data_IF_842006615638
#
_entry.id   IF_842006615638
#
_cell.length_a   1.000
_cell.length_b   1.000
_cell.length_c   1.000
_cell.angle_alpha   90.00
_cell.angle_beta   90.00
_cell.angle_gamma   90.00
#
_symmetry.space_group_name_H-M   'P 1'
#
loop_
_entity.id
_entity.type
_entity.pdbx_description
1 polymer ?
#
# COMPACT_ATOMS: atom_id res chain seq x y z
N UNK A 1 -11.01 -9.06 29.70
CA UNK A 1 -9.80 -8.36 30.14
C UNK A 1 -9.45 -7.32 29.13
N UNK A 2 -9.15 -6.17 30.13
CA UNK A 2 -8.60 -4.79 29.52
C UNK A 2 -6.68 -5.11 29.35
N UNK A 3 -6.38 -5.78 28.16
CA UNK A 3 -5.32 -5.40 27.85
C UNK A 3 -4.67 -3.78 27.77
N UNK A 4 -4.29 -3.31 28.63
CA UNK A 4 -3.33 -2.19 28.66
C UNK A 4 -2.19 -2.49 28.64
N UNK A 5 -1.40 -3.03 27.50
CA UNK A 5 -0.09 -2.72 27.18
C UNK A 5 -0.16 -1.70 26.79
N UNK A 6 1.04 -0.85 27.17
CA UNK A 6 1.29 0.99 26.80
C UNK A 6 2.10 0.65 25.28
N UNK A 7 0.92 0.65 24.50
CA UNK A 7 1.19 0.54 22.94
C UNK A 7 2.31 2.24 22.87
N UNK A 8 3.19 2.11 22.52
CA UNK A 8 3.97 3.51 22.06
C UNK A 8 3.39 4.01 21.15
N UNK A 9 3.26 5.57 22.03
CA UNK A 9 2.06 6.38 20.98
C UNK A 9 2.87 6.31 19.23
N UNK A 10 1.91 7.25 18.32
CA UNK A 10 2.41 6.93 16.91
C UNK A 10 3.48 7.84 16.46
N UNK A 11 3.43 9.14 17.58
CA UNK A 11 4.38 10.33 17.36
C UNK A 11 5.67 9.51 17.80
N UNK A 12 5.77 8.77 19.11
CA UNK A 12 6.64 8.61 19.65
C UNK A 12 7.45 7.28 18.14
N UNK A 13 7.01 6.20 18.35
CA UNK A 13 7.33 5.36 16.64
C UNK A 13 7.62 6.07 15.78
N UNK A 14 7.78 7.07 15.72
CA UNK A 14 8.40 7.63 14.03
C UNK A 14 9.19 8.69 14.92
N UNK A 15 9.34 9.46 15.73
CA UNK A 15 10.59 10.46 16.47
C UNK A 15 11.68 9.34 16.58
N UNK A 16 11.36 8.22 17.60
CA UNK A 16 12.48 7.07 17.68
C UNK A 16 12.77 5.84 17.04
N UNK A 17 11.91 6.17 15.48
CA UNK A 17 12.49 5.23 14.32
C UNK A 17 13.91 5.22 14.09
N UNK A 18 14.11 3.67 13.94
CA UNK A 18 16.17 3.86 13.66
C UNK A 18 16.32 3.21 12.70
N UNK A 19 15.17 2.28 11.84
CA UNK A 19 15.33 1.50 11.00
C UNK A 19 15.15 -0.01 11.73
N UNK A 20 16.01 -0.88 10.99
CA UNK A 20 15.81 -2.65 11.08
C UNK A 20 16.75 -2.59 12.04
N UNK A 21 15.95 -3.62 13.66
CA UNK A 21 17.24 -4.19 14.59
C UNK A 21 17.51 -5.47 14.40
N UNK A 22 19.17 -5.29 14.11
CA UNK A 22 19.90 -6.78 13.89
C UNK A 22 19.16 -7.46 12.69
N UNK A 23 18.94 -7.17 11.62
CA UNK A 23 18.50 -7.99 10.61
C UNK A 23 17.16 -8.83 11.30
N UNK A 24 16.84 -8.45 11.94
CA UNK A 24 15.37 -9.35 12.65
C UNK A 24 14.38 -9.00 12.69
N UNK A 25 13.51 -9.94 11.44
CA UNK A 25 11.84 -8.84 11.74
C UNK A 25 11.12 -8.83 13.06
N UNK A 26 11.12 -10.21 13.46
CA UNK A 26 10.26 -10.24 14.77
C UNK A 26 11.01 -9.20 15.89
N UNK A 27 11.83 -9.39 16.34
CA UNK A 27 12.47 -7.94 16.98
C UNK A 27 12.50 -6.84 16.80
N UNK A 28 12.49 -6.42 15.25
CA UNK A 28 12.07 -5.17 14.94
C UNK A 28 10.54 -4.81 15.37
N UNK A 29 9.52 -5.55 14.86
CA UNK A 29 8.13 -5.51 15.18
C UNK A 29 7.92 -5.28 16.63
N UNK A 30 8.55 -6.07 16.91
CA UNK A 30 8.18 -6.62 18.95
C UNK A 30 8.99 -5.31 19.61
N UNK A 31 10.02 -4.09 19.52
CA UNK A 31 10.42 -3.03 20.05
C UNK A 31 9.83 -1.95 19.60
N UNK A 32 9.69 -1.85 18.30
CA UNK A 32 8.69 -0.97 17.40
C UNK A 32 7.36 -0.56 18.23
N UNK A 33 6.58 -1.54 18.26
CA UNK A 33 5.24 -1.54 19.00
C UNK A 33 5.61 -1.73 20.36
N UNK A 34 6.34 -1.74 21.54
CA UNK A 34 6.29 -1.93 22.51
C UNK A 34 5.68 -3.68 23.02
N UNK A 35 5.89 -4.63 22.36
CA UNK A 35 5.05 -5.90 22.45
C UNK A 35 5.93 -6.67 23.28
N UNK A 36 5.61 -7.41 24.30
CA UNK A 36 6.10 -8.48 25.27
C UNK A 36 6.98 -9.64 24.34
N UNK A 37 8.17 -10.16 24.33
CA UNK A 37 8.91 -11.09 23.59
C UNK A 37 8.44 -12.28 24.17
N UNK A 38 7.10 -12.30 25.17
CA UNK A 38 6.42 -13.77 25.18
C UNK A 38 4.91 -13.40 24.17
N UNK A 39 4.98 -12.29 23.14
CA UNK A 39 3.33 -12.01 22.51
C UNK A 39 3.16 -13.64 21.62
N UNK A 40 2.05 -14.29 22.18
CA UNK A 40 1.82 -15.34 21.80
C UNK A 40 0.41 -14.95 20.44
N UNK A 41 0.18 -13.63 20.19
CA UNK A 41 -0.80 -13.30 18.85
C UNK A 41 -0.56 -13.80 17.51
N UNK A 42 -1.69 -14.93 17.47
CA UNK A 42 -1.97 -15.12 16.11
C UNK A 42 -2.36 -14.44 15.17
N UNK A 43 -1.03 -14.12 14.14
CA UNK A 43 -1.71 -13.34 13.05
C UNK A 43 -2.31 -14.51 11.72
N UNK A 44 -3.57 -14.13 11.54
CA UNK A 44 -4.51 -15.11 10.39
C UNK A 44 -4.64 -14.29 9.29
N UNK A 45 -4.15 -15.45 8.11
CA UNK A 45 -5.02 -15.20 6.62
C UNK A 45 -5.94 -16.14 6.57
N UNK A 46 -6.38 -16.50 5.60
CA UNK A 46 -7.05 -17.46 4.77
C UNK A 46 -6.19 -18.91 5.01
N UNK A 47 -4.62 -18.41 4.62
CA UNK A 47 -4.07 -19.52 3.85
C UNK A 47 -2.96 -20.19 5.28
N UNK A 48 -2.93 -19.56 6.25
CA UNK A 48 -2.20 -19.50 7.79
C UNK A 48 -2.87 -18.63 9.01
N UNK A 49 -2.19 -19.71 10.25
CA UNK A 49 -2.62 -18.94 11.39
C UNK A 49 -0.87 -19.24 12.19
N UNK A 50 0.00 -18.05 12.38
CA UNK A 50 1.11 -18.07 12.56
C UNK A 50 1.18 -16.95 13.75
N UNK A 51 2.29 -17.01 14.89
CA UNK A 51 2.69 -16.54 15.71
C UNK A 51 3.91 -15.52 15.08
N UNK A 52 4.51 -14.53 15.83
CA UNK A 52 5.71 -14.16 15.38
C UNK A 52 7.08 -14.59 15.52
N UNK A 53 7.33 -15.53 16.56
CA UNK A 53 8.40 -16.45 16.35
C UNK A 53 8.55 -17.85 15.47
N UNK A 54 7.09 -18.03 15.08
CA UNK A 54 7.14 -19.14 14.00
C UNK A 54 7.27 -18.56 12.59
N UNK A 55 6.86 -16.93 12.22
CA UNK A 55 6.99 -16.58 10.91
C UNK A 55 8.56 -16.39 11.40
N UNK A 56 9.02 -15.77 12.18
CA UNK A 56 10.85 -15.54 12.11
C UNK A 56 11.54 -17.48 12.18
N UNK A 57 10.83 -18.39 12.70
CA UNK A 57 11.69 -19.38 12.43
C UNK A 57 11.83 -19.69 10.74
N UNK A 58 10.48 -19.42 10.08
CA UNK A 58 9.93 -19.81 8.83
C UNK A 58 11.37 -18.89 7.83
N UNK A 59 11.25 -17.26 8.44
CA UNK A 59 12.60 -16.62 7.96
C UNK A 59 13.42 -17.50 7.86
N UNK A 60 13.72 -17.49 8.54
CA UNK A 60 15.26 -18.15 9.02
C UNK A 60 15.84 -19.17 8.39
N UNK A 61 15.21 -19.94 8.28
CA UNK A 61 14.78 -21.68 7.02
C UNK A 61 14.54 -21.49 6.52
N UNK A 62 15.10 -20.41 5.18
CA UNK A 62 14.39 -19.76 4.71
C UNK A 62 13.39 -20.68 3.21
N UNK A 63 12.64 -20.63 4.01
CA UNK A 63 11.07 -21.44 3.12
C UNK A 63 10.30 -20.26 2.90
N UNK A 64 10.52 -19.04 2.72
CA UNK A 64 9.56 -18.18 2.57
C UNK A 64 10.04 -16.99 0.76
N UNK A 65 11.13 -17.83 0.76
CA UNK A 65 11.90 -17.24 -1.00
C UNK A 65 10.59 -16.66 -1.93
N UNK A 66 10.28 -16.01 -2.78
CA UNK A 66 9.75 -15.98 -4.10
C UNK A 66 10.55 -16.30 -4.72
N UNK A 67 10.18 -16.90 -6.14
CA UNK A 67 10.59 -17.77 -6.92
C UNK A 67 10.01 -17.08 -8.32
N UNK A 68 11.26 -16.18 -8.42
CA UNK A 68 11.04 -16.32 -9.91
C UNK A 68 11.57 -16.71 -11.15
N UNK A 69 10.86 -17.28 -12.11
CA UNK A 69 11.25 -18.39 -13.16
C UNK A 69 11.77 -18.00 -14.69
N UNK A 70 12.45 -18.55 -15.14
CA UNK A 70 12.79 -18.35 -16.48
C UNK A 70 12.47 -19.93 -17.13
N UNK A 71 11.95 -19.85 -18.15
CA UNK A 71 11.45 -20.99 -18.70
C UNK A 71 11.66 -22.44 -17.99
N UNK A 72 11.02 -21.86 -16.82
CA UNK A 72 10.56 -22.97 -15.36
C UNK A 72 11.37 -23.28 -14.30
N UNK A 73 12.65 -22.96 -14.47
CA UNK A 73 13.87 -23.17 -13.58
C UNK A 73 13.87 -21.65 -12.62
N UNK A 74 14.00 -21.99 -11.77
CA UNK A 74 14.03 -20.60 -10.41
C UNK A 74 15.47 -20.13 -10.38
N UNK A 75 15.12 -18.90 -11.11
CA UNK A 75 16.29 -17.97 -10.99
C UNK A 75 16.66 -17.03 -9.65
N UNK A 76 17.99 -17.19 -8.97
CA UNK A 76 17.88 -16.66 -8.13
C UNK A 76 18.51 -15.08 -8.45
N UNK A 77 17.89 -14.02 -7.23
CA UNK A 77 17.94 -12.81 -7.55
C UNK A 77 19.18 -12.36 -6.91
N UNK A 78 19.58 -11.29 -7.25
CA UNK A 78 20.65 -10.34 -6.53
C UNK A 78 20.19 -9.63 -5.51
N UNK A 79 21.16 -9.37 -4.34
CA UNK A 79 20.59 -8.47 -3.51
C UNK A 79 20.36 -6.93 -3.99
N UNK A 80 21.68 -6.36 -5.11
CA UNK A 80 21.45 -5.43 -5.36
C UNK A 80 20.25 -4.94 -6.35
N UNK A 81 19.86 -6.01 -7.26
CA UNK A 81 18.11 -5.46 -8.00
C UNK A 81 17.01 -5.64 -6.81
N UNK A 82 17.41 -6.12 -6.03
CA UNK A 82 15.97 -5.74 -4.85
C UNK A 82 16.11 -4.65 -4.63
N UNK A 83 17.45 -4.11 -3.75
CA UNK A 83 17.86 -2.56 -3.34
C UNK A 83 17.70 -1.71 -4.50
N UNK A 84 17.74 -1.60 -5.54
CA UNK A 84 17.18 -1.20 -6.78
C UNK A 84 15.81 -0.90 -7.20
N UNK A 85 15.11 -2.34 -6.74
CA UNK A 85 13.89 -2.24 -6.77
C UNK A 85 13.24 -1.21 -5.48
N UNK A 86 13.73 -1.50 -4.02
CA UNK A 86 13.02 -1.06 -3.08
C UNK A 86 13.24 0.92 -3.59
N UNK A 87 14.65 1.37 -3.71
CA UNK A 87 14.95 2.76 -3.86
C UNK A 87 13.99 3.60 -4.93
N UNK A 88 13.10 2.82 -6.15
CA UNK A 88 12.19 3.38 -6.78
C UNK A 88 11.07 4.24 -5.88
N UNK A 89 10.78 3.43 -4.92
CA UNK A 89 9.52 4.15 -3.88
C UNK A 89 10.49 4.67 -2.63
N UNK A 90 11.87 5.07 -2.75
CA UNK A 90 12.66 5.41 -1.69
C UNK A 90 12.32 7.79 -1.51
N UNK A 91 11.78 7.65 -0.08
CA UNK A 91 11.54 9.59 -0.10
C UNK A 91 13.11 10.19 -0.66
N UNK A 92 13.97 9.86 -0.96
CA UNK A 92 15.37 10.00 -1.48
C UNK A 92 15.76 10.11 -2.70
N UNK A 93 14.69 9.43 -3.43
CA UNK A 93 15.22 9.02 -5.25
C UNK A 93 14.09 10.06 -5.78
N UNK A 94 14.35 10.17 -7.24
CA UNK A 94 13.30 10.60 -8.20
C UNK A 94 12.96 9.27 -8.79
N UNK A 95 11.41 9.04 -8.77
CA UNK A 95 11.24 7.95 -8.98
C UNK A 95 11.39 7.50 -10.54
N UNK A 96 10.72 9.00 -11.02
CA UNK A 96 10.88 8.87 -13.16
C UNK A 96 12.21 8.42 -13.02
N UNK A 97 13.35 8.70 -12.31
CA UNK A 97 14.55 8.75 -12.56
C UNK A 97 15.06 6.90 -12.29
N UNK A 98 14.59 6.77 -10.58
CA UNK A 98 14.83 5.67 -10.30
C UNK A 98 14.25 4.75 -11.43
N UNK A 99 13.13 4.55 -11.92
CA UNK A 99 12.23 3.51 -13.16
C UNK A 99 13.28 3.60 -14.30
N UNK A 100 13.86 4.38 -14.97
CA UNK A 100 14.57 4.50 -15.93
C UNK A 100 15.95 3.72 -15.42
N UNK A 101 16.90 4.13 -14.49
CA UNK A 101 17.81 3.71 -14.10
C UNK A 101 17.75 2.04 -13.19
N UNK A 102 16.88 1.63 -13.54
CA UNK A 102 16.01 0.06 -12.99
C UNK A 102 16.15 -0.52 -14.08
N UNK A 103 15.30 -0.02 -15.31
CA UNK A 103 15.56 -0.46 -16.86
C UNK A 103 17.18 -0.60 -16.94
N UNK A 104 17.95 0.46 -17.23
CA UNK A 104 18.75 0.54 -17.63
C UNK A 104 20.20 0.07 -17.49
N UNK A 105 20.05 -0.40 -16.17
CA UNK A 105 20.98 -1.50 -15.52
C UNK A 105 20.50 -2.89 -15.25
N UNK A 106 19.24 -3.06 -16.15
CA UNK A 106 18.83 -4.56 -15.85
C UNK A 106 19.89 -5.44 -17.40
N UNK A 107 20.10 -6.56 -16.66
CA UNK A 107 20.64 -7.30 -18.03
C UNK A 107 19.14 -7.92 -18.72
N UNK A 108 19.69 -8.04 -19.82
CA UNK A 108 18.88 -8.55 -21.16
C UNK A 108 18.17 -9.90 -20.15
N UNK A 109 17.04 -10.34 -20.89
CA UNK A 109 16.23 -11.55 -19.97
C UNK A 109 16.43 -11.45 -18.75
N UNK A 110 16.85 -10.82 -17.72
CA UNK A 110 16.87 -10.64 -16.12
C UNK A 110 15.32 -10.45 -15.78
N UNK A 111 15.21 -11.38 -14.35
CA UNK A 111 13.77 -10.77 -13.90
C UNK A 111 13.58 -9.01 -13.29
N UNK A 112 14.87 -8.56 -13.31
CA UNK A 112 14.78 -7.33 -13.41
C UNK A 112 14.67 -6.47 -14.62
N UNK A 113 14.35 -7.02 -15.40
CA UNK A 113 14.30 -6.16 -16.97
C UNK A 113 12.42 -6.49 -17.24
N UNK A 114 12.56 -7.72 -17.03
CA UNK A 114 10.93 -7.90 -16.90
C UNK A 114 10.16 -7.16 -15.75
N UNK A 115 10.20 -6.94 -14.33
CA UNK A 115 9.77 -6.06 -13.60
C UNK A 115 9.71 -4.67 -14.26
N UNK A 116 11.09 -4.06 -14.70
CA UNK A 116 11.41 -3.13 -14.87
C UNK A 116 10.35 -2.18 -16.29
N UNK A 117 10.54 -3.06 -17.42
CA UNK A 117 9.44 -2.95 -18.30
C UNK A 117 8.07 -2.92 -17.73
N UNK A 118 7.88 -4.05 -16.88
CA UNK A 118 6.27 -3.65 -16.44
C UNK A 118 5.66 -2.38 -15.43
N UNK A 119 6.45 -2.14 -14.85
CA UNK A 119 6.50 -0.89 -14.13
C UNK A 119 6.85 0.22 -14.75
N UNK A 120 7.22 0.57 -15.59
CA UNK A 120 7.30 1.32 -16.97
C UNK A 120 5.99 1.32 -17.48
N UNK A 121 5.48 0.65 -18.08
CA UNK A 121 3.98 0.50 -18.52
C UNK A 121 3.22 0.83 -18.07
N UNK A 122 3.09 0.55 -16.24
CA UNK A 122 1.85 1.13 -15.87
C UNK A 122 2.24 2.28 -15.07
N UNK A 123 3.45 3.15 -15.55
CA UNK A 123 3.67 4.67 -14.93
C UNK A 123 3.20 5.46 -15.48
N UNK A 124 2.16 6.79 -15.20
CA UNK A 124 1.55 7.61 -15.55
C UNK A 124 1.84 8.83 -14.73
N UNK A 125 3.17 9.55 -14.82
CA UNK A 125 3.47 10.15 -13.79
C UNK A 125 2.43 11.46 -13.63
N UNK A 126 2.69 12.24 -12.36
CA UNK A 126 2.08 13.56 -12.20
C UNK A 126 2.56 14.32 -13.22
N UNK A 127 1.37 15.47 -13.52
CA UNK A 127 2.34 16.78 -14.27
C UNK A 127 3.22 17.64 -13.82
N UNK A 128 3.39 17.29 -12.48
CA UNK A 128 4.50 18.29 -11.58
C UNK A 128 5.55 17.39 -11.03
N UNK A 129 6.17 18.23 -10.72
CA UNK A 129 7.53 17.27 -10.05
C UNK A 129 7.01 17.12 -8.57
N UNK A 130 7.83 15.58 -8.49
CA UNK A 130 7.81 15.56 -6.87
C UNK A 130 9.23 15.94 -6.17
N UNK A 131 9.15 16.68 -5.27
CA UNK A 131 10.94 16.95 -4.71
C UNK A 131 11.30 15.54 -3.76
N UNK A 132 12.34 15.25 -3.66
CA UNK A 132 12.92 14.76 -2.68
C UNK A 132 12.35 14.82 -1.49
N UNK A 133 12.50 14.25 -0.17
CA UNK A 133 12.39 14.31 1.11
C UNK A 133 13.23 13.56 2.05
N UNK A 134 14.32 14.01 2.40
CA UNK A 134 15.08 13.46 3.23
C UNK A 134 15.07 13.37 4.55
N UNK A 135 14.07 13.89 4.61
CA UNK A 135 13.85 13.70 6.09
C UNK A 135 12.36 13.04 6.42
N UNK A 136 11.74 12.58 5.17
CA UNK A 136 10.58 11.69 5.08
C UNK A 136 10.97 10.40 6.71
N UNK A 137 10.68 10.33 7.23
CA UNK A 137 10.40 8.93 8.20
C UNK A 137 9.10 7.98 8.01
N UNK A 138 9.00 7.02 7.57
CA UNK A 138 8.02 5.70 7.03
C UNK A 138 8.57 4.45 8.00
N UNK A 139 8.05 3.82 8.96
CA UNK A 139 8.54 3.09 9.58
C UNK A 139 8.00 1.95 8.90
N UNK A 140 6.64 1.63 7.99
CA UNK A 140 6.54 0.84 6.64
C UNK A 140 7.48 0.45 5.86
N UNK A 141 7.91 1.89 5.31
CA UNK A 141 8.43 1.62 4.15
C UNK A 141 9.82 0.89 4.21
N UNK A 142 10.15 1.10 5.62
CA UNK A 142 11.77 0.70 5.85
C UNK A 142 11.42 -0.82 6.20
N UNK A 143 10.60 -1.44 6.67
CA UNK A 143 10.54 -2.85 6.97
C UNK A 143 9.82 -3.70 6.07
N UNK A 144 8.89 -3.00 4.90
CA UNK A 144 8.36 -3.42 3.77
C UNK A 144 9.84 -3.59 3.07
N UNK A 145 10.76 -2.74 2.86
CA UNK A 145 11.94 -2.89 2.32
C UNK A 145 12.75 -4.09 2.55
N UNK A 146 13.14 -4.30 3.37
CA UNK A 146 13.53 -5.58 4.37
C UNK A 146 12.84 -6.65 4.30
N UNK A 147 11.80 -6.93 4.06
CA UNK A 147 11.04 -7.99 3.64
C UNK A 147 10.83 -8.22 2.34
N UNK A 148 11.32 -7.22 1.54
CA UNK A 148 12.01 -7.85 -0.06
C UNK A 148 12.97 -8.61 0.45
N UNK A 149 13.96 -8.05 0.65
CA UNK A 149 15.24 -8.84 0.71
C UNK A 149 15.30 -10.30 1.72
N UNK A 150 14.51 -10.57 2.74
CA UNK A 150 14.20 -11.70 3.04
C UNK A 150 13.68 -12.46 2.46
N UNK A 151 12.28 -12.01 1.71
CA UNK A 151 11.81 -12.76 0.75
C UNK A 151 12.20 -12.69 -0.56
N UNK A 152 13.19 -12.42 -1.04
CA UNK A 152 14.00 -12.12 -2.21
C UNK A 152 12.64 -11.73 -3.35
N UNK A 153 12.14 -10.82 -3.14
CA UNK A 153 11.19 -10.21 -4.04
C UNK A 153 11.75 -8.70 -4.70
N UNK A 154 11.55 -8.91 -6.31
CA UNK A 154 12.11 -8.00 -6.98
C UNK A 154 10.98 -7.16 -7.48
N UNK A 155 9.62 -7.47 -6.69
CA UNK A 155 8.52 -6.74 -7.45
C UNK A 155 7.46 -7.81 -8.44
N UNK A 156 6.45 -7.16 -9.06
CA UNK A 156 5.42 -7.74 -9.78
C UNK A 156 5.84 -8.00 -11.10
N UNK A 157 5.38 -9.11 -11.55
CA UNK A 157 5.54 -9.99 -12.94
C UNK A 157 3.79 -9.07 -13.98
N UNK A 158 3.71 -9.15 -15.23
CA UNK A 158 2.79 -9.37 -15.65
C UNK A 158 2.21 -10.50 -15.91
N UNK A 159 2.84 -11.23 -15.61
CA UNK A 159 2.04 -12.61 -16.29
C UNK A 159 0.79 -13.04 -15.54
N UNK A 160 0.33 -14.23 -15.98
CA UNK A 160 -1.05 -14.54 -15.49
C UNK A 160 -1.00 -15.46 -14.24
N UNK A 161 -0.05 -15.97 -14.15
CA UNK A 161 0.10 -16.28 -12.63
C UNK A 161 0.26 -15.06 -11.40
N UNK A 162 0.91 -14.63 -11.40
CA UNK A 162 1.05 -13.05 -10.75
C UNK A 162 -0.87 -12.20 -10.97
N UNK A 163 -1.21 -12.51 -11.76
CA UNK A 163 -2.54 -11.49 -12.16
C UNK A 163 -3.76 -13.15 -11.92
N UNK A 164 -3.02 -14.25 -11.17
CA UNK A 164 -3.94 -15.04 -11.00
C UNK A 164 -4.67 -15.20 -9.95
N UNK A 165 -6.36 -15.49 -9.41
CA UNK A 165 -6.75 -14.95 -7.75
C UNK A 165 -6.46 -16.20 -7.14
N UNK A 166 -6.06 -16.92 -7.47
CA UNK A 166 -5.98 -18.22 -6.63
C UNK A 166 -4.32 -18.02 -5.96
N UNK A 167 -3.77 -17.69 -6.68
CA UNK A 167 -2.05 -16.90 -6.56
C UNK A 167 -2.27 -16.29 -5.32
N UNK A 168 -3.15 -15.03 -5.99
CA UNK A 168 -3.24 -13.59 -5.15
C UNK A 168 -4.12 -14.06 -3.42
N UNK A 169 -4.64 -15.34 -3.37
CA UNK A 169 -5.02 -15.76 -2.15
C UNK A 169 -4.16 -16.25 -0.98
N UNK A 170 -2.85 -16.70 -1.68
CA UNK A 170 -1.82 -17.30 -0.71
C UNK A 170 -1.11 -15.65 -0.21
N UNK A 171 -1.64 -15.90 0.65
CA UNK A 171 -0.34 -14.62 1.63
C UNK A 171 1.18 -15.64 2.24
N UNK A 172 1.97 -14.49 1.79
CA UNK A 172 3.25 -14.94 2.91
C UNK A 172 2.87 -14.48 4.49
N UNK A 173 3.62 -15.25 5.13
CA UNK A 173 3.33 -15.17 6.70
C UNK A 173 3.84 -13.77 7.57
N UNK A 174 4.59 -13.19 6.68
CA UNK A 174 5.13 -11.37 6.81
C UNK A 174 3.93 -10.74 6.99
N UNK A 175 3.06 -10.79 5.65
CA UNK A 175 2.22 -9.92 4.91
C UNK A 175 1.33 -9.61 6.22
N UNK A 176 -0.22 -10.44 7.44
CA UNK A 176 -0.31 -9.92 7.81
C UNK A 176 -0.48 -9.37 8.96
N UNK A 177 1.16 -9.18 9.43
CA UNK A 177 2.01 -9.10 10.65
C UNK A 177 1.91 -7.01 9.94
N UNK A 178 2.08 -6.84 9.28
CA UNK A 178 2.37 -5.40 8.43
C UNK A 178 0.67 -5.02 8.60
N UNK A 179 0.10 -5.66 7.96
CA UNK A 179 -1.86 -5.19 7.88
C UNK A 179 -1.87 -4.82 9.38
N UNK A 180 -1.81 -5.60 10.36
CA UNK A 180 -2.07 -5.40 11.29
C UNK A 180 -1.15 -4.20 11.96
N UNK A 181 -0.13 -3.99 11.67
CA UNK A 181 0.56 -2.98 11.99
C UNK A 181 0.64 -1.62 11.38
N UNK A 182 0.25 -1.83 10.36
CA UNK A 182 0.90 -0.45 9.37
C UNK A 182 -0.92 -0.18 8.37
N UNK A 183 -1.65 -1.48 7.94
CA UNK A 183 -2.50 -1.22 6.87
C UNK A 183 -2.26 -2.13 5.79
N UNK A 184 -2.78 -2.26 4.49
CA UNK A 184 -2.72 -2.75 3.36
C UNK A 184 -1.47 -2.56 2.46
N UNK A 185 -1.76 -1.03 2.44
CA UNK A 185 -0.38 -0.93 1.00
C UNK A 185 0.32 0.52 1.97
N UNK A 186 1.76 -0.10 1.40
CA UNK A 186 2.80 1.48 2.28
C UNK A 186 2.42 2.34 1.25
N UNK A 187 2.15 3.63 2.30
CA UNK A 187 2.36 5.01 1.49
C UNK A 187 3.33 5.39 1.62
N UNK A 188 3.76 5.78 0.27
CA UNK A 188 5.30 6.67 -0.34
C UNK A 188 5.18 7.89 -0.22
N UNK A 189 6.44 8.42 -0.03
CA UNK A 189 6.48 10.26 -0.02
C UNK A 189 5.49 10.31 -1.00
N UNK A 190 6.03 9.99 -2.45
CA UNK A 190 5.03 10.70 -3.77
C UNK A 190 3.89 10.31 -3.42
N UNK A 191 3.10 9.10 -3.20
CA UNK A 191 1.60 9.17 -3.15
C UNK A 191 1.13 10.10 -2.53
N UNK A 192 1.74 10.45 -1.04
CA UNK A 192 1.68 11.50 0.12
C UNK A 192 1.62 12.99 -0.60
N UNK A 193 2.84 13.11 -1.28
CA UNK A 193 2.84 14.15 -1.67
C UNK A 193 2.02 14.52 -2.85
N UNK A 194 1.66 13.42 -4.06
CA UNK A 194 0.15 13.82 -5.20
C UNK A 194 -1.17 14.02 -4.38
N UNK A 195 -1.23 13.73 -2.87
CA UNK A 195 -2.42 13.73 -2.67
C UNK A 195 -2.28 15.39 -2.07
N UNK A 196 -1.48 15.95 -1.68
CA UNK A 196 -1.10 17.05 -1.12
C UNK A 196 -1.39 18.37 -2.16
N UNK A 197 -1.05 17.71 -3.47
CA UNK A 197 -0.67 18.48 -4.68
C UNK A 197 -2.42 18.85 -4.89
N UNK A 198 -3.07 17.84 -4.83
CA UNK A 198 -4.38 17.74 -5.45
C UNK A 198 -5.10 18.32 -4.45
N UNK A 199 -4.94 18.65 -3.02
CA UNK A 199 -5.80 19.03 -2.23
C UNK A 199 -5.80 20.60 -2.86
N UNK A 200 -4.89 21.02 -2.77
CA UNK A 200 -4.17 22.56 -3.01
C UNK A 200 -4.28 23.17 -4.54
N UNK A 201 -4.09 21.96 -5.45
CA UNK A 201 -4.76 22.61 -7.19
C UNK A 201 -6.22 22.29 -6.78
N UNK A 202 -7.11 21.94 -6.16
CA UNK A 202 -8.77 21.38 -6.16
C UNK A 202 -9.09 22.66 -5.41
N UNK A 203 -8.57 23.15 -4.24
CA UNK A 203 -8.83 23.91 -3.42
C UNK A 203 -9.92 23.22 -2.60
N UNK A 204 -9.29 22.01 -2.06
CA UNK A 204 -10.19 21.03 -1.20
C UNK A 204 -10.43 21.55 -0.26
N UNK A 205 -11.48 20.96 0.83
CA UNK A 205 -11.34 21.40 2.30
C UNK A 205 -10.95 20.51 2.85
N UNK A 206 -10.23 19.26 2.21
CA UNK A 206 -9.43 17.91 2.54
C UNK A 206 -9.41 16.88 1.99
N UNK A 207 -9.13 15.69 2.64
CA UNK A 207 -9.33 14.42 1.92
C UNK A 207 -10.54 13.36 2.83
N UNK A 208 -11.22 12.23 2.34
CA UNK A 208 -12.23 11.30 3.34
C UNK A 208 -11.31 10.20 3.07
N UNK A 209 -10.67 10.04 3.83
CA UNK A 209 -9.39 8.49 4.11
C UNK A 209 -10.74 7.50 3.91
N UNK A 210 -11.59 6.54 3.49
CA UNK A 210 -12.63 6.17 3.28
C UNK A 210 -12.14 4.56 3.49
N UNK A 211 -12.46 3.60 4.31
CA UNK A 211 -11.83 2.47 4.57
C UNK A 211 -10.32 2.26 5.03
N UNK A 212 -10.11 3.39 6.01
CA UNK A 212 -9.38 3.83 6.78
C UNK A 212 -8.10 3.02 7.26
N UNK A 213 -9.52 1.63 8.25
CA UNK A 213 -8.36 0.97 8.71
C UNK A 213 -7.85 1.56 10.10
N UNK A 214 -6.68 0.99 10.03
CA UNK A 214 -6.01 1.40 11.78
C UNK A 214 -5.51 3.30 11.39
N UNK A 215 -5.69 3.82 10.00
CA UNK A 215 -5.35 5.41 9.90
C UNK A 215 -4.08 5.44 9.44
N UNK A 216 -3.57 4.27 9.11
CA UNK A 216 -1.86 4.70 8.96
C UNK A 216 -1.54 6.14 7.82
N UNK A 217 -2.40 5.67 7.26
CA UNK A 217 -2.66 6.44 5.82
C UNK A 217 -3.25 8.14 5.93
N UNK A 218 -3.95 8.36 7.17
CA UNK A 218 -4.70 9.69 7.58
C UNK A 218 -3.32 10.24 8.66
N UNK A 219 -2.52 9.25 9.22
CA UNK A 219 -1.53 9.74 10.51
C UNK A 219 -0.41 10.44 9.27
N UNK A 220 0.07 9.77 8.54
CA UNK A 220 0.84 10.58 7.79
C UNK A 220 0.53 11.59 6.94
N UNK A 221 -0.60 11.40 6.56
CA UNK A 221 -1.52 12.31 5.13
C UNK A 221 -1.56 13.35 6.14
N UNK A 222 -2.31 13.64 7.82
CA UNK A 222 -2.22 14.61 9.11
C UNK A 222 -0.19 15.48 9.70
N UNK A 223 -0.13 14.74 9.15
CA UNK A 223 1.51 15.10 9.57
C UNK A 223 2.17 16.13 8.22
N UNK A 224 1.75 15.73 7.06
CA UNK A 224 1.70 16.81 5.78
C UNK A 224 0.69 17.65 6.04
N UNK A 225 0.18 18.25 7.46
CA UNK A 225 -1.11 19.37 7.37
C UNK A 225 -1.94 19.22 6.47
N UNK A 226 -2.70 18.34 6.18
CA UNK A 226 -4.02 18.05 5.25
C UNK A 226 -4.29 17.85 5.98
N UNK A 227 -6.39 18.18 6.36
CA UNK A 227 -7.10 17.92 6.81
C UNK A 227 -7.86 16.65 5.92
N UNK A 228 -7.40 15.48 7.19
CA UNK A 228 -8.01 14.22 6.78
C UNK A 228 -8.92 13.52 7.56
N UNK A 229 -10.35 13.15 7.06
CA UNK A 229 -11.21 12.99 7.68
C UNK A 229 -11.48 11.09 7.52
N UNK A 230 -10.92 10.26 8.63
CA UNK A 230 -11.00 8.88 8.36
C UNK A 230 -12.51 8.33 8.78
N UNK A 231 -12.46 7.56 8.07
CA UNK A 231 -13.67 6.92 7.88
C UNK A 231 -13.68 5.04 7.93
N UNK A 232 -14.04 4.28 8.88
CA UNK A 232 -14.57 3.10 8.70
C UNK A 232 -15.49 2.39 9.33
N UNK A 233 -15.65 1.03 8.98
CA UNK A 233 -16.69 0.39 9.59
C UNK A 233 -16.31 -0.69 10.97
N UNK A 234 -14.92 -0.45 11.18
CA UNK A 234 -14.07 -0.91 12.05
C UNK A 234 -14.54 -2.63 12.36
N UNK A 235 -14.61 -3.19 11.27
CA UNK A 235 -14.91 -4.61 10.76
C UNK A 235 -13.49 -5.29 11.23
N UNK A 236 -12.50 -4.92 10.71
CA UNK A 236 -11.07 -5.56 10.52
C UNK A 236 -10.50 -5.27 12.27
N UNK A 237 -9.45 -6.32 13.05
CA UNK A 237 -9.28 -6.01 13.87
C UNK A 237 -7.77 -5.72 13.54
N UNK A 238 -7.45 -4.56 14.42
CA UNK A 238 -5.43 -4.34 14.68
C UNK A 238 -4.93 -4.59 15.21
N UNK A 239 -3.49 -4.49 15.64
CA UNK A 239 -2.45 -4.53 16.74
C UNK A 239 -2.47 -2.89 16.95
N UNK A 240 -2.22 -1.69 16.00
CA UNK A 240 -1.47 -0.79 16.05
C UNK A 240 -2.74 0.08 15.45
N UNK A 241 -3.72 0.77 16.52
CA UNK A 241 -4.31 2.45 16.19
C UNK A 241 -3.46 3.23 15.72
N UNK A 242 -3.00 3.87 14.69
CA UNK A 242 -2.22 4.81 14.36
C UNK A 242 -3.16 6.20 14.69
N UNK A 243 -4.18 6.63 14.35
CA UNK A 243 -5.00 7.49 15.23
C UNK A 243 -6.13 7.11 16.27
N UNK A 244 -6.66 7.64 17.20
CA UNK A 244 -8.10 7.52 18.01
C UNK A 244 -9.19 7.75 16.86
N UNK A 245 -9.35 9.30 16.49
CA UNK A 245 -10.49 9.56 16.17
C UNK A 245 -11.39 9.04 14.62
N UNK A 246 -11.04 8.30 14.05
CA UNK A 246 -11.55 7.34 12.70
C UNK A 246 -13.03 7.28 13.34
N UNK A 247 -13.76 8.17 12.32
CA UNK A 247 -15.26 7.83 12.41
C UNK A 247 -16.10 5.97 12.21
N UNK A 248 -16.15 5.72 12.96
CA UNK A 248 -17.28 4.45 12.87
C UNK A 248 -18.44 4.58 12.06
N UNK A 249 -18.73 4.62 10.78
CA UNK A 249 -19.75 4.32 9.79
C UNK A 249 -19.60 3.61 8.51
N UNK A 250 -20.72 3.45 7.70
CA UNK A 250 -20.62 3.19 6.35
C UNK A 250 -20.34 4.06 5.89
N UNK A 251 -19.50 3.56 4.93
CA UNK A 251 -19.19 4.70 3.71
C UNK A 251 -20.04 5.72 2.94
N UNK A 252 -21.27 5.14 2.48
CA UNK A 252 -22.12 5.83 2.01
C UNK A 252 -23.29 6.55 2.39
N UNK A 253 -23.32 5.92 3.85
CA UNK A 253 -24.16 7.05 4.45
C UNK A 253 -23.44 8.08 5.40
N UNK A 254 -22.39 7.65 5.29
CA UNK A 254 -20.77 8.95 5.98
C UNK A 254 -21.45 10.26 4.65
N UNK A 255 -21.01 9.42 3.55
CA UNK A 255 -21.35 10.56 2.11
C UNK A 255 -22.32 11.55 2.14
N UNK A 256 -23.72 10.61 2.31
CA UNK A 256 -25.02 11.29 2.28
C UNK A 256 -25.13 12.23 3.45
N UNK A 257 -24.46 12.08 4.70
CA UNK A 257 -24.41 13.04 5.71
C UNK A 257 -23.50 14.21 5.57
N UNK A 258 -22.91 13.84 4.64
CA UNK A 258 -21.86 15.07 4.64
C UNK A 258 -21.60 15.52 2.69
N UNK A 259 -22.78 15.95 2.44
CA UNK A 259 -23.05 16.48 1.40
C UNK A 259 -22.46 16.00 0.16
N UNK A 260 -22.12 14.42 0.09
CA UNK A 260 -21.89 13.39 -0.77
C UNK A 260 -20.20 13.75 -0.63
N UNK A 261 -19.55 14.31 0.29
CA UNK A 261 -18.43 14.84 0.20
C UNK A 261 -17.80 16.03 -0.86
N UNK A 262 -18.92 16.68 -1.22
CA UNK A 262 -18.34 17.63 -2.02
C UNK A 262 -17.29 18.58 -1.53
N UNK A 263 -16.47 18.93 -2.06
CA UNK A 263 -15.21 19.52 -2.35
C UNK A 263 -14.04 18.92 -1.27
N UNK A 264 -14.33 17.74 -0.79
CA UNK A 264 -13.15 16.78 -0.41
C UNK A 264 -12.61 16.07 -1.24
N UNK A 265 -11.44 15.43 -1.30
CA UNK A 265 -10.76 13.94 -2.33
C UNK A 265 -11.36 12.77 -1.73
N UNK A 266 -11.89 11.89 -2.40
CA UNK A 266 -12.09 10.43 -1.92
C UNK A 266 -10.91 9.85 -2.08
N UNK A 267 -10.21 9.47 -1.05
CA UNK A 267 -9.14 8.44 -0.65
C UNK A 267 -9.92 7.18 -0.47
N UNK A 268 -9.03 6.01 -1.44
CA UNK A 268 -10.01 5.03 -1.11
C UNK A 268 -8.50 3.46 -0.90
N UNK A 269 -8.27 3.55 0.30
CA UNK A 269 -7.07 2.29 0.48
C UNK A 269 -7.37 1.01 0.62
N UNK A 270 -7.37 0.16 -0.66
CA UNK A 270 -7.36 -0.92 -0.65
C UNK A 270 -8.96 -1.44 -0.29
N UNK A 271 -9.45 -1.34 -1.15
CA UNK A 271 -11.07 -1.57 -1.02
C UNK A 271 -11.49 -2.84 -1.06
N UNK A 272 -11.17 -3.82 -0.42
CA UNK A 272 -11.04 -5.46 -0.61
C UNK A 272 -12.99 -5.69 -1.40
N UNK A 273 -12.52 -6.33 -2.73
CA UNK A 273 -13.92 -6.99 -3.02
C UNK A 273 -15.17 -7.49 -2.16
N UNK A 274 -15.51 -6.31 -1.81
CA UNK A 274 -17.13 -7.21 -1.48
C UNK A 274 -18.37 -6.68 -1.50
N UNK A 275 -19.26 -7.37 -2.31
CA UNK A 275 -20.40 -7.16 -2.78
C UNK A 275 -20.48 -5.88 -3.40
N UNK A 276 -21.10 -4.78 -3.35
CA UNK A 276 -21.41 -3.59 -3.93
C UNK A 276 -20.67 -2.38 -3.59
N UNK A 277 -20.32 -2.72 -2.33
CA UNK A 277 -19.45 -1.49 -1.88
C UNK A 277 -18.97 -0.03 -2.26
N UNK A 278 -17.91 -0.67 -3.36
CA UNK A 278 -16.97 0.25 -4.40
C UNK A 278 -18.15 1.32 -4.96
N UNK A 279 -18.88 0.38 -5.83
CA UNK A 279 -20.33 1.24 -7.07
C UNK A 279 -21.34 1.87 -6.02
N UNK A 280 -21.63 1.43 -4.81
CA UNK A 280 -22.25 2.53 -4.27
C UNK A 280 -21.54 3.32 -3.57
N UNK A 281 -20.47 3.21 -3.15
CA UNK A 281 -19.45 4.58 -2.69
C UNK A 281 -19.24 5.43 -4.16
N UNK A 282 -19.03 4.81 -4.68
CA UNK A 282 -18.29 5.99 -6.38
C UNK A 282 -20.06 6.88 -6.54
N UNK A 283 -20.89 5.85 -6.84
CA UNK A 283 -22.42 6.82 -6.90
C UNK A 283 -22.66 7.85 -5.94
N UNK A 284 -22.48 7.40 -5.05
CA UNK A 284 -22.74 8.12 -3.50
C UNK A 284 -21.55 9.82 -3.28
N UNK A 285 -20.70 9.50 -3.91
CA UNK A 285 -19.51 10.92 -4.01
C UNK A 285 -19.95 11.45 -4.89
N UNK A 286 -19.60 13.17 -4.51
CA UNK A 286 -20.12 14.25 -5.05
C UNK A 286 -19.12 15.35 -5.23
N UNK A 287 -17.58 15.03 -4.77
CA UNK A 287 -16.35 15.83 -5.56
C UNK A 287 -15.89 15.33 -6.87
N UNK A 288 -14.62 15.75 -7.38
CA UNK A 288 -14.11 15.86 -8.67
C UNK A 288 -13.18 14.83 -8.58
N UNK A 289 -12.64 14.76 -7.93
CA UNK A 289 -11.22 14.11 -7.54
C UNK A 289 -11.36 12.55 -6.35
N UNK A 290 -10.62 11.60 -7.12
CA UNK A 290 -10.40 10.13 -6.64
C UNK A 290 -9.06 9.60 -6.69
N UNK A 291 -8.79 9.26 -5.82
CA UNK A 291 -7.57 8.56 -5.25
C UNK A 291 -7.59 6.55 -4.82
N UNK A 292 -7.42 6.16 -6.00
CA UNK A 292 -7.68 4.81 -5.45
C UNK A 292 -6.20 4.23 -5.14
N UNK A 293 -6.11 3.49 -3.99
CA UNK A 293 -4.61 2.60 -4.12
C UNK A 293 -5.18 1.20 -3.83
N UNK A 294 -4.60 0.41 -4.73
CA UNK A 294 -4.69 -1.02 -4.50
C UNK A 294 -4.08 -1.81 -5.61
N UNK A 295 -4.44 -3.04 -5.86
CA UNK A 295 -4.25 -3.98 -6.34
C UNK A 295 -4.37 -3.51 -8.03
N UNK A 296 -3.48 -3.25 -8.55
CA UNK A 296 -2.95 -2.94 -10.09
C UNK A 296 -3.34 -4.02 -11.40
N UNK A 297 -3.24 -4.88 -11.24
CA UNK A 297 -3.51 -6.09 -12.04
C UNK A 297 -5.01 -7.09 -11.86
N UNK A 298 -5.21 -7.93 -12.72
CA UNK A 298 -6.78 -8.48 -12.76
C UNK A 298 -6.94 -9.22 -11.60
N UNK A 299 -6.35 -9.77 -10.81
CA UNK A 299 -6.21 -10.24 -9.89
C UNK A 299 -8.01 -10.18 -8.76
N UNK A 300 -8.31 -8.90 -9.12
CA UNK A 300 -9.59 -8.69 -8.69
C UNK A 300 -9.92 -8.83 -7.13
N UNK A 301 -9.05 -8.63 -6.36
CA UNK A 301 -8.77 -8.24 -5.12
C UNK A 301 -9.19 -7.21 -4.08
N UNK A 302 -8.98 -6.01 -5.36
CA UNK A 302 -9.06 -4.65 -4.40
C UNK A 302 -10.44 -4.29 -5.77
N UNK A 303 -10.78 -2.99 -5.22
CA UNK A 303 -11.83 -2.44 -6.53
C UNK A 303 -13.31 -2.87 -6.47
N UNK A 304 -13.21 -3.89 -7.71
CA UNK A 304 -14.52 -4.40 -8.39
C UNK A 304 -14.31 -6.14 -8.42
N UNK A 305 -15.42 -6.95 -8.21
CA UNK A 305 -14.82 -8.36 -8.84
C UNK A 305 -14.66 -8.56 -9.80
N UNK A 306 -15.52 -8.04 -10.76
CA UNK A 306 -15.45 -9.15 -12.05
C UNK A 306 -14.84 -7.53 -13.43
N UNK A 307 -13.82 -6.55 -12.83
CA UNK A 307 -13.44 -5.67 -13.55
C UNK A 307 -12.36 -4.87 -13.07
N UNK A 308 -11.15 -4.19 -13.51
CA UNK A 308 -10.34 -3.72 -13.14
C UNK A 308 -10.87 -2.03 -12.67
N UNK A 309 -10.12 -1.20 -11.66
CA UNK A 309 -10.81 0.13 -11.55
C UNK A 309 -11.26 0.94 -12.59
N UNK A 310 -9.22 0.10 -13.32
CA UNK A 310 -9.62 1.46 -15.07
C UNK A 310 -10.74 1.22 -15.72
N UNK A 311 -10.66 -0.25 -16.01
CA UNK A 311 -12.36 -1.07 -17.08
C UNK A 311 -13.51 0.06 -16.72
N UNK A 312 -13.33 -0.23 -15.13
CA UNK A 312 -14.34 0.48 -14.77
C UNK A 312 -15.00 1.34 -14.78
N UNK A 313 -14.07 2.65 -14.68
CA UNK A 313 -13.94 4.09 -15.01
C UNK A 313 -14.30 4.36 -16.73
N UNK A 314 -13.42 3.54 -17.44
CA UNK A 314 -13.89 3.93 -18.66
C UNK A 314 -14.76 3.41 -19.45
N UNK A 315 -15.85 2.19 -18.76
CA UNK A 315 -16.96 1.88 -18.99
C UNK A 315 -17.93 2.94 -18.18
N UNK A 316 -18.06 2.83 -17.21
CA UNK A 316 -19.38 3.47 -16.61
C UNK A 316 -18.55 4.94 -16.03
N UNK A 317 -17.68 5.40 -15.62
CA UNK A 317 -17.41 6.81 -15.32
C UNK A 317 -16.84 7.67 -16.13
N UNK A 318 -17.57 7.82 -17.68
CA UNK A 318 -16.73 8.11 -18.72
C UNK A 318 -16.76 9.59 -18.49
N UNK A 319 -17.22 10.70 -17.60
CA UNK A 319 -17.21 11.60 -17.35
C UNK A 319 -15.61 11.92 -16.46
N UNK A 320 -14.69 11.20 -16.27
CA UNK A 320 -14.05 10.91 -15.32
C UNK A 320 -12.46 10.59 -16.43
N UNK A 321 -11.51 11.47 -16.29
CA UNK A 321 -10.23 11.09 -16.82
C UNK A 321 -9.22 10.93 -15.85
N UNK A 322 -8.17 9.67 -15.77
CA UNK A 322 -7.02 9.21 -15.15
C UNK A 322 -5.86 10.09 -15.42
N UNK A 323 -5.65 10.88 -14.37
CA UNK A 323 -4.42 11.53 -14.58
C UNK A 323 -3.30 11.54 -13.69
N UNK A 324 -3.40 10.33 -13.05
CA UNK A 324 -2.10 10.03 -12.53
C UNK A 324 -2.26 8.46 -12.37
N UNK A 325 -1.44 7.54 -12.71
CA UNK A 325 -1.08 5.92 -12.04
C UNK A 325 0.29 5.93 -11.75
N UNK A 326 0.69 5.95 -10.27
CA UNK A 326 2.39 5.25 -10.21
C UNK A 326 1.84 4.19 -9.87
N UNK A 327 3.11 3.02 -9.60
CA UNK A 327 3.49 1.92 -8.46
C UNK A 327 3.39 2.02 -7.11
N UNK A 328 3.35 1.06 -6.78
CA UNK A 328 3.38 1.24 -5.20
C UNK A 328 4.23 0.07 -5.22
N UNK A 329 4.65 0.07 -3.28
CA UNK A 329 5.50 -0.87 -2.38
C UNK A 329 4.76 -2.67 -2.68
N UNK A 330 5.10 -3.18 -3.31
CA UNK A 330 4.03 -4.18 -3.76
C UNK A 330 4.74 -5.72 -2.66
N UNK A 331 3.65 -6.34 -2.42
CA UNK A 331 3.89 -7.53 -1.90
C UNK A 331 4.33 -8.86 -2.61
N UNK A 332 5.32 -9.87 -2.09
CA UNK A 332 5.04 -10.94 -2.59
C UNK A 332 3.69 -11.72 -3.28
N UNK A 333 3.57 -11.96 -4.31
CA UNK A 333 2.31 -12.13 -5.05
C UNK A 333 1.08 -10.98 -4.98
N UNK A 334 1.73 -9.50 -4.73
CA UNK A 334 0.80 -8.67 -4.93
C UNK A 334 1.04 -7.64 -5.79
N UNK A 335 0.06 -7.32 -6.30
CA UNK A 335 0.86 -6.30 -7.31
C UNK A 335 0.37 -4.70 -6.92
N UNK A 336 0.27 -3.85 -6.57
CA UNK A 336 -0.03 -2.66 -5.87
C UNK A 336 0.16 -1.10 -6.50
N UNK A 337 -0.68 -0.22 -6.75
CA UNK A 337 -0.59 0.74 -7.46
C UNK A 337 -1.64 1.92 -6.78
N UNK A 338 -1.37 3.15 -7.18
CA UNK A 338 -1.97 4.37 -7.18
C UNK A 338 -2.12 4.97 -8.11
N UNK A 339 -3.81 4.83 -8.46
CA UNK A 339 -4.55 5.88 -9.61
C UNK A 339 -5.30 7.37 -8.98
N UNK A 340 -5.39 7.98 -9.99
CA UNK A 340 -5.90 9.53 -9.81
C UNK A 340 -6.43 10.09 -10.61
N UNK A 341 -8.02 9.79 -10.51
CA UNK A 341 -8.92 10.20 -11.58
C UNK A 341 -10.06 11.93 -11.30
N UNK A 342 -9.91 12.20 -12.61
CA UNK A 342 -10.14 13.49 -11.75
C UNK A 342 -11.78 14.13 -13.24
N UNK A 343 -12.95 14.90 -12.41
CA UNK A 343 -13.88 14.78 -13.45
C UNK A 343 -13.72 15.75 -14.27
N UNK A 344 -14.02 15.68 -15.56
CA UNK A 344 -13.61 16.14 -16.79
C UNK A 344 -14.54 17.65 -16.30
N UNK A 345 -14.01 19.23 -16.79
CA UNK A 345 -14.68 20.06 -16.75
C UNK A 345 -15.52 20.10 -18.03
N UNK A 346 -16.66 19.89 -17.78
CA UNK A 346 -17.06 20.34 -18.92
C UNK A 346 -17.72 21.26 -19.40
#
# INVERSE_FOLDING_TARGET
MSLTSSSSSADDILDHWRGIIDDDFSKTILDTFGLSKDDGYVYRTESFAMTLPQIQETISAGKLKYHYQDHGKVVQIPLADIDAYTSIFSSKTDTSKALVAFASNAKKGSPREWVAQYLQSRHLPPSYKIPKAKAHINPYYDIWAHSCQMLSFLGPLPDAHYANPAAAKMAHPVLPVLYHHFGCVVPTYDSLYIISQLVEASRADGVIDMASGNGYWTYLLRRMKLNVSAVDNMASEYRKMWISDTEKADGVEHLRKHAGGKNKLLLMVYMVTAGTFTRRLLGAYKGNTIVAVGTQNANRYTGFSDCTMEEWFEKEMSDWELICRISMPSFAGKDEGMFVWKRKIT
#
